data_IF_885951126676
#
_entry.id   IF_885951126676
#
_cell.length_a   1.000
_cell.length_b   1.000
_cell.length_c   1.000
_cell.angle_alpha   90.00
_cell.angle_beta   90.00
_cell.angle_gamma   90.00
#
_symmetry.space_group_name_H-M   'P 1'
#
loop_
_entity.id
_entity.type
_entity.pdbx_description
1 polymer ?
#
# COMPACT_ATOMS: atom_id res chain seq x y z
N UNK A 1 33.58 14.49 16.54
CA UNK A 1 32.62 13.81 15.84
C UNK A 1 33.04 12.69 15.09
N UNK A 2 32.28 11.85 15.03
CA UNK A 2 32.84 10.57 13.74
C UNK A 2 31.68 11.01 12.67
N UNK A 3 32.45 10.91 11.32
CA UNK A 3 31.87 11.12 10.42
C UNK A 3 30.29 10.45 9.82
N UNK A 4 30.31 9.36 11.07
CA UNK A 4 28.94 8.06 10.60
C UNK A 4 27.99 8.95 12.00
N UNK A 5 28.26 10.19 12.67
CA UNK A 5 27.23 10.52 13.44
C UNK A 5 26.88 11.51 12.67
N UNK A 6 27.22 12.65 11.60
CA UNK A 6 26.91 13.55 10.88
C UNK A 6 25.80 12.91 9.89
N UNK A 7 26.01 11.79 8.92
CA UNK A 7 25.51 10.93 8.35
C UNK A 7 23.85 10.46 8.78
N UNK A 8 23.90 10.25 10.25
CA UNK A 8 23.22 9.12 11.13
C UNK A 8 21.68 10.58 11.34
N UNK A 9 22.63 12.28 11.61
CA UNK A 9 21.47 13.18 11.61
C UNK A 9 20.96 13.28 10.54
N UNK A 10 21.76 13.71 9.43
CA UNK A 10 21.36 14.08 8.14
C UNK A 10 20.08 13.40 7.60
N UNK A 11 20.32 11.96 7.80
CA UNK A 11 18.89 10.69 7.66
C UNK A 11 18.14 10.85 8.17
N UNK A 12 17.85 11.33 9.50
CA UNK A 12 16.52 11.57 10.17
C UNK A 12 16.50 12.61 10.12
N UNK A 13 16.81 13.98 9.89
CA UNK A 13 16.33 15.08 9.41
C UNK A 13 15.37 15.02 8.04
N UNK A 14 16.38 14.82 7.26
CA UNK A 14 15.65 14.02 5.76
C UNK A 14 14.01 13.42 5.98
N UNK A 15 14.17 12.44 6.71
CA UNK A 15 13.15 11.32 6.93
C UNK A 15 12.10 11.88 7.99
N UNK A 16 12.29 12.91 9.01
CA UNK A 16 11.48 13.66 9.42
C UNK A 16 10.86 14.76 7.91
N UNK A 17 11.47 15.49 7.51
CA UNK A 17 11.39 16.25 6.55
C UNK A 17 10.19 15.90 5.57
N UNK A 18 10.46 14.13 5.34
CA UNK A 18 9.91 14.10 3.95
C UNK A 18 8.13 13.62 4.81
N UNK A 19 8.42 13.16 6.04
CA UNK A 19 6.98 12.48 6.66
C UNK A 19 6.09 13.91 7.02
N UNK A 20 6.84 15.19 7.25
CA UNK A 20 6.40 16.48 6.90
C UNK A 20 5.62 16.90 5.75
N UNK A 21 6.50 16.82 4.91
CA UNK A 21 5.94 17.23 3.61
C UNK A 21 4.80 16.54 3.16
N UNK A 22 4.86 15.33 3.46
CA UNK A 22 3.28 14.07 3.29
C UNK A 22 1.90 14.62 3.80
N UNK A 23 2.70 15.19 5.63
CA UNK A 23 1.44 15.46 5.74
C UNK A 23 0.84 16.94 5.67
N UNK A 24 1.68 17.97 4.72
CA UNK A 24 1.38 19.23 4.35
C UNK A 24 0.36 18.76 2.80
N UNK A 25 0.71 17.82 2.21
CA UNK A 25 0.43 17.25 0.55
C UNK A 25 -0.99 16.58 0.92
N UNK A 26 -1.69 16.64 2.21
CA UNK A 26 -3.12 15.35 2.69
C UNK A 26 -3.90 16.68 2.35
N UNK A 27 -4.55 16.79 1.23
CA UNK A 27 -6.15 17.31 1.57
C UNK A 27 -6.68 18.96 1.74
N UNK A 28 -5.84 19.23 0.86
CA UNK A 28 -7.02 20.73 0.77
C UNK A 28 -7.90 19.85 -0.80
N UNK A 29 -9.08 19.48 0.16
CA UNK A 29 -10.43 18.28 -0.77
C UNK A 29 -11.10 19.72 -1.39
N UNK A 30 -10.92 19.32 -2.74
CA UNK A 30 -12.03 19.67 -3.52
C UNK A 30 -13.53 19.67 -3.22
N UNK A 31 -13.77 18.78 -1.77
CA UNK A 31 -14.93 18.91 -1.31
C UNK A 31 -15.59 20.34 -1.27
N UNK A 32 -15.26 21.39 -1.18
CA UNK A 32 -15.89 22.87 -0.79
C UNK A 32 -16.62 23.29 -1.99
N UNK A 33 -16.32 22.80 -3.33
CA UNK A 33 -16.75 23.26 -4.39
C UNK A 33 -18.28 22.37 -4.73
N UNK A 34 -18.03 21.32 -4.40
CA UNK A 34 -19.35 20.20 -4.39
C UNK A 34 -20.48 20.10 -3.19
N UNK A 35 -20.53 20.83 -2.43
CA UNK A 35 -20.89 20.87 -1.34
C UNK A 35 -22.13 22.05 -1.30
N UNK A 36 -22.29 22.91 -2.81
CA UNK A 36 -23.79 23.67 -2.62
C UNK A 36 -24.81 23.13 -3.29
N UNK A 37 -24.96 21.65 -4.12
CA UNK A 37 -25.98 21.14 -5.02
C UNK A 37 -26.44 20.17 -4.71
N UNK A 38 -26.57 19.75 -3.44
CA UNK A 38 -27.14 18.09 -2.87
C UNK A 38 -28.01 18.39 -1.98
N UNK A 39 -29.38 17.60 -1.63
CA UNK A 39 -30.23 17.24 -1.02
C UNK A 39 -29.30 16.77 0.28
N UNK A 40 -29.71 17.56 1.46
CA UNK A 40 -29.14 16.80 2.96
C UNK A 40 -28.93 15.62 3.46
N UNK A 41 -30.10 15.07 2.97
CA UNK A 41 -29.71 13.18 3.53
C UNK A 41 -28.61 12.73 1.98
N UNK A 42 -28.66 13.24 0.78
CA UNK A 42 -27.75 12.72 -0.31
C UNK A 42 -26.37 12.94 0.26
N UNK A 43 -25.87 13.92 0.64
CA UNK A 43 -24.80 15.04 0.92
C UNK A 43 -24.28 13.72 2.27
N UNK A 44 -24.61 13.59 3.45
CA UNK A 44 -24.80 12.65 4.79
C UNK A 44 -24.36 10.97 4.01
N UNK A 45 -24.82 10.44 2.94
CA UNK A 45 -24.80 9.24 2.51
C UNK A 45 -23.64 9.76 1.50
N UNK A 46 -23.38 10.64 0.91
CA UNK A 46 -22.15 10.50 0.03
C UNK A 46 -20.62 10.68 0.72
N UNK A 47 -20.83 11.56 2.02
CA UNK A 47 -19.75 11.70 3.14
C UNK A 47 -19.86 10.44 3.76
N UNK A 48 -20.59 9.87 4.33
CA UNK A 48 -20.23 8.55 5.12
C UNK A 48 -19.55 7.30 3.82
N UNK A 49 -19.82 7.02 2.26
CA UNK A 49 -19.35 6.64 1.33
C UNK A 49 -17.82 6.72 1.33
N UNK A 50 -17.53 8.20 1.55
CA UNK A 50 -16.12 9.05 0.84
C UNK A 50 -15.46 8.48 2.01
N UNK A 51 -15.59 8.46 3.64
CA UNK A 51 -14.80 8.07 4.59
C UNK A 51 -14.98 7.15 4.93
N UNK A 52 -15.47 5.88 4.67
CA UNK A 52 -15.30 4.63 4.15
C UNK A 52 -14.46 3.89 3.02
N UNK A 53 -13.83 4.60 2.02
CA UNK A 53 -12.59 4.49 1.40
C UNK A 53 -11.70 5.05 2.12
N UNK A 54 -11.83 6.48 2.37
CA UNK A 54 -10.75 7.00 3.30
C UNK A 54 -9.87 6.00 4.57
N UNK A 55 -10.99 5.23 5.20
CA UNK A 55 -10.34 4.18 6.26
C UNK A 55 -9.59 3.17 5.90
N UNK A 56 -9.64 2.66 4.52
CA UNK A 56 -8.96 1.97 3.53
C UNK A 56 -7.66 2.02 2.91
N UNK A 57 -7.35 3.31 2.77
CA UNK A 57 -6.10 3.75 1.94
C UNK A 57 -5.22 3.38 2.99
N UNK A 58 -4.27 3.15 1.51
CA UNK A 58 -2.66 2.36 2.50
C UNK A 58 -1.91 3.61 3.55
N UNK A 59 -1.84 3.06 4.13
CA UNK A 59 -0.65 4.11 4.99
C UNK A 59 0.67 4.46 4.84
N UNK A 60 0.83 5.91 4.56
CA UNK A 60 2.39 5.81 4.61
C UNK A 60 3.38 5.43 5.85
N UNK A 61 4.73 5.03 5.67
CA UNK A 61 5.25 4.43 6.57
C UNK A 61 6.73 5.08 6.59
N UNK A 62 7.20 4.66 7.72
CA UNK A 62 9.01 4.67 7.71
C UNK A 62 9.56 3.70 8.50
N UNK A 63 10.30 2.94 8.04
CA UNK A 63 10.85 2.03 9.22
C UNK A 63 12.22 2.39 10.40
N UNK A 64 12.18 1.95 11.47
CA UNK A 64 13.61 1.43 11.95
C UNK A 64 14.48 0.48 11.36
N UNK A 65 15.54 1.18 11.13
CA UNK A 65 16.57 -0.41 10.62
C UNK A 65 16.39 -1.03 9.66
N UNK A 66 15.21 -0.63 8.78
CA UNK A 66 14.57 -1.28 7.77
C UNK A 66 13.65 -2.45 8.06
N UNK A 67 13.93 -3.17 9.18
CA UNK A 67 13.61 -4.49 9.71
C UNK A 67 14.42 -5.74 9.77
N UNK A 68 13.91 -6.60 10.65
CA UNK A 68 14.42 -8.07 11.17
C UNK A 68 14.46 -9.03 9.80
N UNK A 69 14.99 -10.06 9.52
CA UNK A 69 15.06 -10.99 8.67
C UNK A 69 15.75 -11.40 7.60
N UNK A 70 15.57 -11.68 6.75
CA UNK A 70 16.34 -12.04 5.54
C UNK A 70 16.48 -10.95 4.29
N UNK A 71 15.73 -9.37 4.53
CA UNK A 71 15.53 -7.93 3.92
C UNK A 71 17.36 -7.88 3.97
N UNK A 72 17.61 -7.10 3.19
CA UNK A 72 18.99 -6.13 2.88
C UNK A 72 19.10 -5.48 4.12
N UNK A 73 20.38 -5.34 4.56
CA UNK A 73 20.87 -4.57 5.94
C UNK A 73 20.13 -2.79 5.24
N UNK A 74 19.06 -2.19 5.93
CA UNK A 74 18.77 -0.96 5.81
C UNK A 74 18.82 -0.26 6.91
N UNK A 75 19.37 1.38 6.51
CA UNK A 75 18.88 2.19 7.51
C UNK A 75 17.17 2.11 7.47
N UNK A 76 16.57 2.08 6.50
CA UNK A 76 15.06 2.58 6.76
C UNK A 76 14.20 2.05 5.34
N UNK A 77 13.15 1.26 5.42
CA UNK A 77 12.37 1.52 4.25
C UNK A 77 11.28 2.67 4.47
N UNK A 78 10.80 2.97 3.51
CA UNK A 78 9.96 4.28 3.57
C UNK A 78 9.20 3.87 2.29
N UNK A 79 7.56 3.77 2.54
CA UNK A 79 6.34 3.49 2.14
C UNK A 79 5.23 5.11 1.59
N UNK A 80 5.41 5.67 1.43
CA UNK A 80 4.82 6.74 0.91
C UNK A 80 4.27 7.01 -0.24
N UNK A 81 2.51 6.53 0.19
CA UNK A 81 1.20 7.06 -0.34
C UNK A 81 0.39 8.22 -0.34
N UNK A 82 0.96 9.17 -0.77
CA UNK A 82 -0.39 10.05 -1.02
C UNK A 82 -1.27 9.86 -1.49
N UNK A 83 -3.02 10.23 -1.20
CA UNK A 83 -4.00 10.13 -1.80
C UNK A 83 -4.92 11.48 -1.87
N UNK A 84 -5.09 11.18 -3.37
CA UNK A 84 -5.98 12.50 -3.82
C UNK A 84 -7.17 11.73 -4.44
N UNK A 85 -8.51 12.54 -4.12
CA UNK A 85 -9.48 11.48 -3.82
C UNK A 85 -10.83 12.74 -4.08
N UNK A 86 -11.39 12.52 -4.81
CA UNK A 86 -12.88 12.74 -5.00
C UNK A 86 -14.20 12.15 -5.05
N UNK A 87 -15.37 12.49 -4.58
CA UNK A 87 -16.80 11.69 -3.88
C UNK A 87 -18.11 12.01 -4.47
N UNK A 88 -18.85 11.44 -5.17
CA UNK A 88 -20.11 12.12 -5.49
C UNK A 88 -21.30 10.72 -6.14
N UNK A 89 -22.59 11.43 -5.05
CA UNK A 89 -23.11 10.22 -4.94
C UNK A 89 -23.07 9.00 -4.51
N UNK A 90 -23.13 7.93 -5.66
CA UNK A 90 -22.26 6.35 -5.96
C UNK A 90 -21.50 5.98 -6.22
N UNK A 91 -20.08 7.16 -5.96
CA UNK A 91 -19.38 6.95 -6.83
C UNK A 91 -17.87 7.90 -5.77
N UNK A 92 -16.68 7.45 -5.87
CA UNK A 92 -15.24 7.68 -5.25
C UNK A 92 -14.18 7.13 -6.55
N UNK A 93 -13.43 8.29 -6.66
CA UNK A 93 -12.19 8.33 -7.27
C UNK A 93 -11.10 8.66 -6.41
N UNK A 94 -10.08 7.84 -6.44
CA UNK A 94 -8.85 8.02 -5.72
C UNK A 94 -8.04 7.61 -6.70
N UNK A 95 -6.53 8.44 -6.82
CA UNK A 95 -5.01 8.71 -6.96
C UNK A 95 -3.97 8.62 -6.10
N UNK A 96 -3.55 7.77 -6.48
CA UNK A 96 -2.04 7.46 -4.94
C UNK A 96 -1.52 7.53 -6.16
N UNK A 97 -0.32 8.57 -5.39
CA UNK A 97 1.01 8.05 -6.09
C UNK A 97 2.30 7.51 -5.05
N UNK A 98 1.92 6.54 -5.14
CA UNK A 98 2.61 5.54 -4.13
C UNK A 98 4.23 5.40 -4.51
N UNK A 99 4.80 5.55 -3.71
CA UNK A 99 7.02 5.40 -3.80
C UNK A 99 7.26 4.52 -2.57
N UNK A 100 8.36 3.43 -3.08
CA UNK A 100 8.72 2.84 -1.68
C UNK A 100 10.39 2.83 -2.31
N UNK A 101 10.50 3.02 -0.45
CA UNK A 101 12.36 3.91 -0.81
C UNK A 101 12.97 2.50 0.55
N UNK A 102 13.92 2.17 -0.12
CA UNK A 102 15.01 1.43 0.96
C UNK A 102 16.74 2.62 0.25
N UNK A 103 16.80 2.49 1.79
CA UNK A 103 18.20 3.13 2.01
C UNK A 103 18.98 2.06 2.26
N UNK A 104 20.23 1.65 2.11
CA UNK A 104 21.00 0.92 2.59
C UNK A 104 22.22 1.06 3.59
N UNK A 105 22.03 -0.11 4.75
CA UNK A 105 23.21 0.81 5.18
C UNK A 105 24.69 -0.34 5.46
N UNK A 106 25.16 0.13 3.79
CA UNK A 106 26.09 -0.20 3.39
C UNK A 106 27.13 1.03 3.89
N UNK A 107 28.36 0.67 4.32
CA UNK A 107 29.48 2.02 4.07
C UNK A 107 30.43 1.89 2.87
N UNK A 108 30.39 0.79 1.84
CA UNK A 108 31.38 0.48 0.88
C UNK A 108 30.76 1.03 -0.24
N UNK A 109 29.41 1.41 -0.64
CA UNK A 109 28.98 2.07 -1.59
C UNK A 109 28.24 3.48 -1.40
N UNK A 110 28.92 4.29 -2.38
CA UNK A 110 28.52 5.93 -2.29
C UNK A 110 27.08 6.31 -2.85
N UNK A 111 25.86 4.83 -3.66
CA UNK A 111 24.60 5.06 -3.49
C UNK A 111 23.86 4.41 -2.42
N UNK A 112 23.65 4.65 -1.48
CA UNK A 112 23.02 4.03 -0.14
C UNK A 112 21.70 3.73 -0.48
N UNK A 113 20.82 4.91 -1.38
CA UNK A 113 19.15 4.30 -1.42
C UNK A 113 19.36 3.56 -3.13
N UNK A 114 18.32 2.57 -2.87
CA UNK A 114 18.10 1.79 -3.98
C UNK A 114 16.93 2.69 -5.08
N UNK A 115 16.98 1.95 -6.12
CA UNK A 115 16.14 2.52 -7.39
C UNK A 115 14.45 2.65 -6.33
N UNK A 116 13.72 3.10 -6.47
CA UNK A 116 12.85 3.59 -5.34
C UNK A 116 12.00 3.00 -6.96
N UNK A 117 10.70 2.01 -5.80
CA UNK A 117 9.37 1.87 -6.54
C UNK A 117 8.94 2.21 -6.75
N UNK A 118 8.22 2.83 -8.14
CA UNK A 118 7.31 3.94 -8.01
C UNK A 118 5.96 3.00 -8.65
N UNK A 119 4.55 3.07 -7.87
CA UNK A 119 3.37 2.63 -8.05
C UNK A 119 2.53 3.83 -7.95
N UNK A 120 2.18 4.69 -9.38
CA UNK A 120 1.00 5.25 -9.26
C UNK A 120 -0.38 4.14 -9.71
N UNK A 121 -1.53 5.31 -8.92
CA UNK A 121 -2.68 3.71 -9.42
C UNK A 121 -3.83 4.87 -9.82
N UNK A 122 -4.96 4.61 -10.02
CA UNK A 122 -6.28 4.98 -10.21
C UNK A 122 -7.25 4.04 -9.92
N UNK A 123 -8.51 4.34 -8.60
CA UNK A 123 -9.26 3.64 -8.34
C UNK A 123 -10.83 4.14 -8.59
N UNK A 124 -11.34 3.62 -8.84
CA UNK A 124 -12.90 4.15 -9.03
C UNK A 124 -13.60 3.20 -8.58
N UNK A 125 -14.36 3.48 -6.71
CA UNK A 125 -15.00 2.96 -6.14
C UNK A 125 -16.50 3.01 -6.44
N UNK A 126 -17.93 2.06 -6.37
CA UNK A 126 -18.86 2.16 -6.84
C UNK A 126 -19.71 1.22 -5.92
N UNK A 127 -20.56 1.97 -5.12
CA UNK A 127 -21.57 1.88 -4.19
C UNK A 127 -22.88 1.37 -4.96
N UNK A 128 -23.20 0.00 -5.47
CA UNK A 128 -24.43 -0.84 -6.31
C UNK A 128 -25.57 -0.73 -5.32
N UNK A 129 -26.93 -1.27 -6.04
CA UNK A 129 -27.51 -1.75 -5.49
C UNK A 129 -27.67 -3.52 -4.98
N UNK A 130 -26.56 -3.05 -3.47
CA UNK A 130 -26.29 -4.70 -3.53
C UNK A 130 -27.32 -5.02 -2.31
N UNK A 131 -28.28 -6.22 -2.39
CA UNK A 131 -28.57 -6.91 -1.62
C UNK A 131 -28.37 -6.98 0.05
N UNK A 132 -28.80 -6.15 0.90
CA UNK A 132 -28.55 -6.15 2.27
C UNK A 132 -29.32 -5.23 3.23
N UNK A 133 -30.13 -4.19 2.45
CA UNK A 133 -30.68 -3.15 3.45
C UNK A 133 -30.01 -2.34 3.85
N UNK A 134 -28.51 -2.45 3.93
CA UNK A 134 -27.61 -0.94 4.15
C UNK A 134 -26.93 -0.62 3.24
N UNK A 135 -26.87 0.24 2.95
CA UNK A 135 -26.63 0.78 1.26
C UNK A 135 -25.44 0.90 1.96
N UNK A 136 -24.68 1.32 2.46
CA UNK A 136 -23.33 1.91 2.83
C UNK A 136 -22.34 0.98 2.86
N UNK A 137 -22.15 -0.43 3.41
CA UNK A 137 -21.83 -1.26 3.83
C UNK A 137 -21.03 -2.07 2.85
N UNK A 138 -21.87 -2.03 1.23
CA UNK A 138 -20.89 -2.71 0.39
C UNK A 138 -20.84 -1.96 -0.89
N UNK A 139 -19.35 -2.20 -1.41
CA UNK A 139 -19.75 -1.60 -3.22
C UNK A 139 -18.01 -2.52 -3.71
N UNK A 140 -17.91 -2.11 -4.82
CA UNK A 140 -16.65 -2.22 -5.41
C UNK A 140 -15.63 -1.62 -6.04
N UNK A 141 -14.22 -1.99 -6.28
CA UNK A 141 -13.18 -1.12 -6.46
C UNK A 141 -12.66 -1.56 -8.23
N UNK A 142 -12.60 -0.59 -9.43
CA UNK A 142 -11.59 -1.08 -10.50
C UNK A 142 -10.48 0.17 -10.11
N UNK A 143 -9.30 -1.06 -10.03
CA UNK A 143 -7.86 -0.30 -9.84
C UNK A 143 -7.19 -0.44 -11.06
N UNK A 144 -6.83 0.83 -11.76
CA UNK A 144 -5.50 0.76 -12.39
C UNK A 144 -4.33 1.17 -12.01
N UNK A 145 -3.18 0.52 -12.54
CA UNK A 145 -1.86 1.27 -11.68
C UNK A 145 -0.64 0.39 -12.54
N UNK A 146 0.44 1.42 -12.51
CA UNK A 146 1.39 0.88 -13.02
C UNK A 146 2.61 0.86 -12.04
N UNK A 147 4.00 0.01 -11.85
CA UNK A 147 4.80 -0.21 -11.05
C UNK A 147 5.83 -0.26 -11.98
N UNK A 148 7.01 0.75 -11.68
CA UNK A 148 8.17 0.46 -12.42
C UNK A 148 9.18 1.10 -11.23
N UNK A 149 10.38 1.21 -11.76
CA UNK A 149 11.69 1.71 -11.15
C UNK A 149 12.60 2.27 -11.81
N UNK A 150 11.64 3.01 -13.04
CA UNK A 150 12.15 4.28 -13.80
C UNK A 150 14.00 4.23 -13.93
N UNK A 151 14.02 2.77 -14.47
CA UNK A 151 15.65 2.62 -15.12
C UNK A 151 15.36 2.29 -16.34
N UNK A 152 16.61 2.41 -17.16
CA UNK A 152 16.67 1.91 -18.35
C UNK A 152 17.71 1.23 -18.75
N UNK A 153 18.88 0.33 -17.77
CA UNK A 153 19.78 -0.91 -18.00
C UNK A 153 19.07 -2.12 -18.32
N UNK A 154 19.60 -2.71 -18.76
CA UNK A 154 19.26 -3.81 -19.23
C UNK A 154 18.53 -5.21 -17.80
N UNK A 155 17.28 -5.45 -18.09
CA UNK A 155 16.69 -6.37 -17.34
C UNK A 155 17.50 -7.46 -16.57
N UNK A 156 18.66 -8.07 -17.20
CA UNK A 156 19.16 -9.16 -17.10
C UNK A 156 20.84 -8.53 -16.60
N UNK A 157 21.65 -9.12 -15.97
CA UNK A 157 23.24 -8.92 -15.81
C UNK A 157 23.77 -9.68 -17.12
N UNK A 158 24.65 -9.48 -17.86
CA UNK A 158 24.96 -9.94 -19.19
C UNK A 158 25.56 -11.66 -18.99
N UNK A 159 25.01 -12.28 -19.86
CA UNK A 159 25.42 -13.54 -19.96
C UNK A 159 24.42 -14.47 -18.76
N UNK A 160 24.15 -13.92 -17.88
CA UNK A 160 23.08 -14.84 -16.48
C UNK A 160 21.70 -14.52 -16.84
N UNK A 161 21.09 -15.49 -15.73
CA UNK A 161 19.65 -15.68 -15.82
C UNK A 161 19.14 -14.55 -14.74
N UNK A 162 20.21 -13.93 -14.04
CA UNK A 162 19.60 -13.24 -12.57
C UNK A 162 19.43 -11.69 -13.13
N UNK A 163 18.72 -11.27 -12.71
CA UNK A 163 18.32 -9.49 -12.57
C UNK A 163 18.98 -8.85 -12.90
N UNK A 164 19.42 -7.89 -12.99
CA UNK A 164 20.35 -6.71 -12.87
C UNK A 164 19.33 -5.91 -11.81
N UNK A 165 19.90 -6.15 -10.48
CA UNK A 165 19.81 -5.47 -9.41
C UNK A 165 19.82 -4.03 -9.31
N UNK A 166 20.87 -3.66 -9.96
CA UNK A 166 21.59 -2.26 -10.33
C UNK A 166 21.13 -1.17 -10.60
N UNK A 167 20.95 -1.56 -12.18
CA UNK A 167 20.33 -0.58 -12.91
C UNK A 167 19.71 -1.12 -13.97
N UNK A 168 19.10 -2.26 -14.08
CA UNK A 168 18.17 -2.80 -14.68
C UNK A 168 16.59 -2.68 -14.60
N UNK A 169 16.27 -1.77 -15.96
CA UNK A 169 15.04 -2.00 -16.12
C UNK A 169 13.99 -2.86 -15.64
N UNK A 170 12.66 -2.11 -14.75
CA UNK A 170 11.17 -3.21 -14.61
C UNK A 170 10.23 -2.19 -14.78
N UNK A 171 9.31 -2.76 -15.37
CA UNK A 171 8.23 -2.16 -15.83
C UNK A 171 7.19 -3.07 -15.97
N UNK A 172 6.15 -3.12 -14.74
CA UNK A 172 4.79 -4.15 -15.35
C UNK A 172 3.36 -3.13 -15.05
N UNK A 173 2.13 -3.61 -15.56
CA UNK A 173 1.10 -2.88 -15.28
C UNK A 173 0.03 -3.78 -15.00
N UNK A 174 -1.05 -3.13 -14.13
CA UNK A 174 -2.37 -4.48 -13.71
C UNK A 174 -3.49 -3.64 -14.12
N UNK A 175 -4.56 -4.13 -13.60
CA UNK A 175 -6.12 -4.09 -13.42
C UNK A 175 -6.48 -4.93 -12.40
N UNK A 176 -7.23 -4.41 -11.36
CA UNK A 176 -7.84 -5.07 -10.01
C UNK A 176 -9.40 -4.74 -10.05
N UNK A 177 -9.88 -5.85 -9.58
CA UNK A 177 -11.11 -5.59 -9.09
C UNK A 177 -11.46 -6.29 -7.89
N UNK A 178 -12.10 -5.48 -7.69
CA UNK A 178 -12.09 -6.25 -5.86
C UNK A 178 -13.54 -5.64 -5.51
N UNK A 179 -14.25 -6.76 -4.39
CA UNK A 179 -15.38 -6.60 -3.76
C UNK A 179 -14.86 -6.02 -1.86
N UNK A 180 -15.90 -4.98 -1.59
CA UNK A 180 -15.44 -4.45 -0.44
C UNK A 180 -16.68 -4.59 0.29
N UNK A 181 -16.58 -4.87 2.29
CA UNK A 181 -17.46 -4.99 2.51
C UNK A 181 -17.02 -4.89 4.63
N UNK A 182 -17.72 -3.43 4.65
CA UNK A 182 -17.88 -2.94 5.99
C UNK A 182 -18.99 -3.33 7.07
N UNK A 183 -18.30 -3.65 7.86
CA UNK A 183 -18.77 -4.06 9.47
C UNK A 183 -18.82 -3.45 10.33
N UNK A 184 -20.00 -3.00 11.51
CA UNK A 184 -19.62 -2.65 12.38
C UNK A 184 -19.43 -3.94 13.10
N UNK A 185 -18.51 -3.70 14.43
CA UNK A 185 -17.99 -4.49 15.59
C UNK A 185 -18.32 -3.98 17.03
N UNK A 186 -19.36 -4.60 17.71
CA UNK A 186 -19.63 -4.47 18.61
C UNK A 186 -20.05 -2.86 19.21
N UNK A 187 -20.58 -2.74 20.30
CA UNK A 187 -21.19 -1.52 20.72
C UNK A 187 -20.29 0.31 20.03
N UNK A 188 -20.78 0.12 18.60
CA UNK A 188 -20.83 1.46 17.93
C UNK A 188 -19.20 1.48 18.18
N UNK A 189 -18.21 1.12 18.84
CA UNK A 189 -16.89 1.58 18.71
C UNK A 189 -15.67 0.93 18.16
N UNK A 190 -16.66 -0.40 16.85
CA UNK A 190 -15.29 -0.91 16.05
C UNK A 190 -15.84 -0.72 14.73
N UNK A 191 -15.26 -0.54 13.85
CA UNK A 191 -15.33 -0.96 12.75
C UNK A 191 -14.04 -2.38 11.94
N UNK A 192 -15.04 -3.18 11.07
CA UNK A 192 -14.35 -4.04 10.52
C UNK A 192 -14.70 -4.16 9.26
N UNK A 193 -13.42 -3.92 8.46
CA UNK A 193 -13.62 -3.88 6.92
C UNK A 193 -13.13 -5.65 6.24
N UNK A 194 -13.47 -6.09 5.16
CA UNK A 194 -13.02 -7.19 4.44
C UNK A 194 -12.96 -6.92 2.90
N UNK A 195 -12.43 -7.19 2.32
CA UNK A 195 -11.89 -7.15 0.76
C UNK A 195 -11.85 -8.73 0.19
N UNK A 196 -12.41 -8.65 -0.54
CA UNK A 196 -11.72 -9.89 -1.85
C UNK A 196 -11.59 -9.47 -3.47
N UNK A 197 -10.62 -9.51 -3.84
CA UNK A 197 -9.96 -8.64 -5.15
C UNK A 197 -9.34 -10.06 -6.20
N UNK A 198 -9.24 -9.45 -7.32
CA UNK A 198 -8.67 -10.37 -8.79
C UNK A 198 -7.35 -9.17 -9.47
N UNK A 199 -6.91 -9.08 -8.85
CA UNK A 199 -5.62 -8.66 -9.82
C UNK A 199 -5.02 -9.27 -10.93
N UNK A 200 -5.02 -8.89 -12.23
CA UNK A 200 -4.28 -9.11 -13.41
C UNK A 200 -3.10 -8.37 -14.23
N UNK A 201 -2.15 -9.03 -14.36
CA UNK A 201 -0.92 -7.81 -14.61
C UNK A 201 -1.19 -8.06 -16.19
N UNK A 202 -1.09 -6.54 -16.87
CA UNK A 202 -1.55 -6.74 -18.30
C UNK A 202 0.41 -6.73 -19.45
N UNK A 203 0.05 -7.31 -20.33
CA UNK A 203 1.23 -7.42 -20.71
C UNK A 203 1.84 -6.12 -21.87
N UNK A 204 1.06 -5.01 -21.53
CA UNK A 204 1.15 -3.46 -22.02
C UNK A 204 2.49 -2.61 -21.06
N UNK A 205 3.97 -2.53 -22.06
CA UNK A 205 4.54 -1.88 -21.15
C UNK A 205 5.41 -2.83 -20.14
N UNK A 206 5.35 -3.95 -20.46
CA UNK A 206 6.08 -5.35 -19.57
C UNK A 206 7.20 -5.53 -19.74
N UNK A 207 8.29 -5.62 -19.18
CA UNK A 207 9.78 -6.18 -19.50
C UNK A 207 9.26 -7.39 -19.87
N UNK A 208 10.05 -7.95 -20.93
CA UNK A 208 10.03 -8.83 -21.65
C UNK A 208 10.33 -10.22 -20.82
N UNK A 209 11.41 -10.13 -19.86
CA UNK A 209 11.64 -10.81 -18.88
C UNK A 209 10.80 -11.91 -17.88
N UNK A 210 9.64 -10.43 -17.82
CA UNK A 210 8.31 -10.76 -16.61
C UNK A 210 7.64 -12.30 -17.11
N UNK A 211 7.98 -12.06 -18.53
CA UNK A 211 7.27 -13.55 -19.31
C UNK A 211 8.38 -14.05 -20.01
N UNK A 212 7.85 -15.70 -18.92
CA UNK A 212 9.05 -16.41 -19.44
C UNK A 212 9.25 -16.57 -20.94
N UNK A 213 10.10 -16.99 -21.77
CA UNK A 213 10.12 -17.79 -23.10
C UNK A 213 9.60 -19.47 -22.85
N UNK A 214 9.57 -19.91 -21.94
CA UNK A 214 9.38 -20.81 -21.26
C UNK A 214 7.62 -20.88 -21.15
N UNK A 215 7.12 -19.70 -21.24
CA UNK A 215 5.67 -19.52 -21.20
C UNK A 215 5.34 -20.07 -19.31
N UNK A 216 6.23 -19.63 -18.52
CA UNK A 216 6.02 -19.40 -17.12
C UNK A 216 6.38 -17.87 -16.91
N UNK A 217 5.20 -18.41 -16.04
CA UNK A 217 5.29 -16.61 -15.48
C UNK A 217 6.07 -16.30 -14.12
N UNK A 218 7.33 -15.56 -14.39
CA UNK A 218 8.32 -15.26 -13.31
C UNK A 218 7.47 -14.10 -12.31
N UNK A 219 6.49 -13.51 -12.44
CA UNK A 219 5.84 -12.60 -11.65
C UNK A 219 5.32 -12.76 -10.81
N UNK A 220 3.91 -13.29 -11.49
CA UNK A 220 2.72 -13.34 -10.84
C UNK A 220 1.98 -12.94 -11.72
N UNK A 221 1.12 -12.93 -12.93
CA UNK A 221 0.25 -12.53 -13.75
C UNK A 221 -1.21 -12.19 -13.21
N UNK A 222 -1.38 -13.17 -12.63
CA UNK A 222 -3.00 -13.60 -11.64
C UNK A 222 -2.90 -13.61 -10.40
N UNK A 223 -3.63 -12.66 -9.64
CA UNK A 223 -3.24 -12.61 -8.00
C UNK A 223 -4.79 -12.72 -7.90
N UNK A 224 -5.36 -13.29 -6.77
CA UNK A 224 -5.92 -13.60 -5.68
C UNK A 224 -6.03 -12.57 -4.99
N UNK A 225 -6.78 -12.08 -3.86
CA UNK A 225 -6.43 -10.95 -2.69
C UNK A 225 -7.26 -10.64 -2.06
N UNK A 226 -6.79 -10.81 -0.33
CA UNK A 226 -7.79 -11.07 0.58
C UNK A 226 -6.94 -10.10 1.41
N UNK A 227 -7.67 -8.74 2.16
CA UNK A 227 -7.28 -8.28 3.00
C UNK A 227 -8.54 -8.05 3.70
N UNK A 228 -8.02 -7.98 5.21
CA UNK A 228 -9.12 -7.29 6.26
C UNK A 228 -8.38 -6.51 7.66
N UNK A 229 -9.30 -5.44 7.35
CA UNK A 229 -8.61 -4.42 8.68
C UNK A 229 -9.67 -4.70 9.65
N UNK A 230 -9.01 -4.46 11.18
CA UNK A 230 -9.98 -4.15 12.23
C UNK A 230 -9.81 -2.99 13.00
N UNK A 231 -10.69 -1.78 13.19
CA UNK A 231 -10.14 -0.52 14.39
C UNK A 231 -10.77 -0.73 15.19
N UNK A 232 -10.13 -0.82 16.58
CA UNK A 232 -10.93 -0.37 17.61
C UNK A 232 -10.48 0.52 19.00
N UNK A 233 -10.60 0.95 20.23
CA UNK A 233 -10.36 1.62 20.89
C UNK A 233 -8.89 0.44 21.74
N UNK A 234 -8.14 0.71 21.89
CA UNK A 234 -7.46 0.31 23.19
C UNK A 234 -7.90 -0.18 24.11
N UNK A 235 -8.23 -1.11 24.62
CA UNK A 235 -8.78 -1.45 25.82
C UNK A 235 -8.74 -0.59 27.28
N UNK A 236 -7.10 -0.60 27.56
CA UNK A 236 -6.46 0.52 28.33
C UNK A 236 -6.51 1.98 28.28
N UNK A 237 -6.83 2.15 27.34
CA UNK A 237 -6.76 3.93 26.82
C UNK A 237 -8.05 3.89 25.36
N UNK A 238 -8.96 4.20 25.78
CA UNK A 238 -10.40 3.98 24.55
C UNK A 238 -10.36 5.56 23.84
N UNK A 239 -9.33 6.06 23.83
CA UNK A 239 -9.16 7.39 23.39
C UNK A 239 -8.31 7.35 22.30
N UNK A 240 -7.39 6.02 22.20
CA UNK A 240 -6.32 5.34 21.55
C UNK A 240 -7.01 4.66 20.33
N UNK A 241 -6.94 4.90 19.04
CA UNK A 241 -7.64 3.77 18.24
C UNK A 241 -6.18 2.93 17.98
N UNK A 242 -6.57 1.83 17.98
CA UNK A 242 -5.31 1.09 17.38
C UNK A 242 -6.35 -0.11 16.11
N UNK A 243 -5.29 -0.11 14.79
CA UNK A 243 -6.18 -0.98 13.66
C UNK A 243 -5.14 -2.16 13.37
N UNK A 244 -5.93 -3.11 12.81
CA UNK A 244 -4.75 -4.69 13.11
C UNK A 244 -5.31 -4.75 11.22
N UNK A 245 -4.90 -5.10 10.45
CA UNK A 245 -4.26 -5.81 9.14
C UNK A 245 -3.85 -6.72 8.81
N UNK A 246 -4.66 -7.99 8.15
CA UNK A 246 -4.03 -8.69 7.82
C UNK A 246 -4.04 -8.92 5.92
N UNK A 247 -3.43 -8.95 4.64
CA UNK A 247 -3.57 -8.83 3.78
C UNK A 247 -2.98 -10.41 3.22
N UNK A 248 -3.57 -10.81 2.50
CA UNK A 248 -3.12 -11.93 1.50
C UNK A 248 -3.08 -11.84 0.11
N UNK A 249 -2.21 -12.51 -0.71
CA UNK A 249 -2.28 -12.75 -1.66
C UNK A 249 -2.00 -14.17 -2.63
N UNK A 250 -2.57 -14.76 -3.50
CA UNK A 250 -2.11 -16.35 -3.75
C UNK A 250 -2.08 -16.20 -5.38
N UNK A 251 -0.93 -16.21 -6.08
CA UNK A 251 -0.58 -16.41 -7.50
C UNK A 251 -1.09 -17.51 -7.84
N UNK A 252 -2.22 -17.30 -9.19
CA UNK A 252 -2.80 -18.30 -9.06
C UNK A 252 -2.27 -18.83 -10.92
N UNK A 253 -1.19 -18.28 -11.48
CA UNK A 253 -1.23 -18.18 -12.99
C UNK A 253 -0.36 -20.12 -12.48
N UNK A 254 -0.91 -20.83 -13.49
CA UNK A 254 -0.89 -22.47 -14.28
C UNK A 254 1.07 -22.86 -13.57
N UNK A 255 1.80 -21.91 -14.56
CA UNK A 255 3.39 -21.83 -14.25
C UNK A 255 3.45 -20.77 -13.57
N UNK A 256 4.15 -20.80 -12.30
CA UNK A 256 4.90 -19.77 -11.72
C UNK A 256 6.18 -20.27 -11.02
N UNK A 257 7.31 -19.37 -11.74
CA UNK A 257 8.95 -19.44 -11.48
C UNK A 257 9.26 -21.47 -10.67
N UNK A 258 8.79 -22.11 -11.83
CA UNK A 258 8.93 -24.08 -11.37
C UNK A 258 7.80 -24.28 -9.83
N UNK A 259 6.87 -23.59 -9.57
CA UNK A 259 6.14 -24.15 -7.88
C UNK A 259 5.22 -24.95 -9.11
N UNK A 260 4.83 -25.60 -8.07
CA UNK A 260 3.42 -26.46 -8.19
C UNK A 260 1.95 -25.53 -7.39
N UNK A 261 0.87 -25.50 -8.29
CA UNK A 261 0.13 -24.77 -8.07
C UNK A 261 -0.57 -24.82 -6.53
N UNK A 262 -0.35 -25.60 -5.26
CA UNK A 262 -0.56 -25.29 -4.14
C UNK A 262 0.72 -24.83 -3.48
N UNK A 263 2.26 -24.60 -4.03
CA UNK A 263 3.19 -24.33 -3.00
C UNK A 263 3.09 -22.80 -2.32
N UNK A 264 3.73 -23.27 -1.00
CA UNK A 264 3.30 -22.11 -0.17
C UNK A 264 4.44 -20.46 -0.89
N UNK A 265 5.13 -20.72 -1.77
CA UNK A 265 6.01 -20.00 -2.34
C UNK A 265 5.15 -18.93 -3.76
N UNK A 266 3.94 -19.47 -3.75
CA UNK A 266 2.70 -18.27 -4.45
C UNK A 266 1.74 -18.09 -3.48
N UNK A 267 1.87 -17.64 -1.99
CA UNK A 267 1.43 -17.33 -1.18
C UNK A 267 2.07 -15.66 -0.85
N UNK A 268 1.58 -14.93 -0.15
CA UNK A 268 1.87 -13.54 0.43
C UNK A 268 1.21 -13.27 1.37
N UNK A 269 1.62 -13.18 2.84
CA UNK A 269 0.90 -13.03 3.70
C UNK A 269 1.84 -11.21 4.55
N UNK A 270 0.61 -10.91 5.10
CA UNK A 270 0.83 -9.35 5.98
C UNK A 270 0.04 -8.83 6.96
N UNK A 271 0.69 -9.08 8.31
CA UNK A 271 0.33 -9.15 9.32
C UNK A 271 0.70 -7.37 9.78
N UNK A 272 0.17 -6.24 10.01
CA UNK A 272 0.26 -4.97 10.59
C UNK A 272 -0.67 -4.55 11.72
N UNK A 273 0.42 -4.09 12.68
CA UNK A 273 -0.23 -3.76 13.89
C UNK A 273 -0.19 -1.81 13.53
N UNK A 274 -1.06 -1.28 13.99
CA UNK A 274 -0.56 0.30 13.97
C UNK A 274 -1.45 0.58 15.12
N UNK A 275 -0.89 1.38 16.39
CA UNK A 275 -1.73 2.44 17.44
C UNK A 275 -0.92 3.74 16.97
N UNK A 276 -1.97 4.86 16.92
CA UNK A 276 -2.31 6.07 16.66
C UNK A 276 -1.74 6.97 18.04
N UNK A 277 -1.06 7.98 18.17
CA UNK A 277 -0.76 8.38 18.91
C UNK A 277 -1.81 9.84 18.75
N UNK A 278 -2.40 10.24 18.11
CA UNK A 278 -3.11 11.09 17.40
C UNK A 278 -4.82 10.96 16.32
N UNK A 279 -5.31 11.31 17.31
CA UNK A 279 -6.92 10.52 16.71
C UNK A 279 -7.44 11.91 15.27
N UNK A 280 -6.39 13.15 14.93
CA UNK A 280 -6.46 13.75 13.80
C UNK A 280 -5.67 13.60 12.83
N UNK A 281 -4.79 13.26 12.57
CA UNK A 281 -3.99 12.46 11.80
C UNK A 281 -3.46 11.10 12.44
N UNK A 282 -3.58 10.13 11.57
CA UNK A 282 -3.26 8.78 12.11
C UNK A 282 -1.75 9.04 12.46
N UNK A 283 -1.31 9.20 13.31
CA UNK A 283 0.19 9.41 13.46
C UNK A 283 0.44 8.51 14.49
N UNK A 284 1.46 6.94 14.26
CA UNK A 284 1.44 6.00 15.28
C UNK A 284 2.81 5.37 14.85
N UNK A 285 2.88 4.41 15.90
CA UNK A 285 3.83 3.73 15.43
C UNK A 285 2.87 2.13 15.19
N UNK A 286 4.03 1.59 14.41
CA UNK A 286 3.56 0.20 13.76
C UNK A 286 4.20 -0.94 13.95
N UNK A 287 3.98 -2.47 14.04
CA UNK A 287 4.73 -3.71 13.69
C UNK A 287 3.86 -4.23 12.36
N UNK A 288 4.84 -4.81 11.76
CA UNK A 288 4.81 -5.17 10.10
C UNK A 288 5.33 -7.04 10.53
N UNK A 289 4.52 -7.99 10.15
CA UNK A 289 5.13 -8.99 9.31
C UNK A 289 4.88 -9.22 8.31
N UNK A 290 5.48 -9.46 7.21
CA UNK A 290 5.20 -9.89 6.20
C UNK A 290 6.24 -11.22 5.51
N UNK A 291 6.03 -12.05 4.86
CA UNK A 291 6.05 -12.94 4.26
C UNK A 291 5.18 -13.61 2.69
N UNK A 292 6.41 -13.25 1.68
CA UNK A 292 6.12 -13.54 0.36
C UNK A 292 6.91 -12.82 -0.83
N UNK A 293 6.75 -12.67 -1.86
CA UNK A 293 7.42 -12.37 -3.05
C UNK A 293 7.99 -10.94 -2.78
N UNK A 294 8.87 -10.49 -2.49
CA UNK A 294 9.77 -9.15 -2.49
C UNK A 294 8.58 -8.20 -3.92
N UNK A 295 8.09 -7.37 -3.11
CA UNK A 295 7.54 -6.66 -3.35
C UNK A 295 7.68 -5.14 -3.97
N UNK A 296 9.27 -5.03 -3.90
CA UNK A 296 10.13 -4.06 -4.29
C UNK A 296 11.32 -4.37 -5.49
N UNK A 297 10.13 -3.66 -6.74
CA UNK A 297 10.42 -3.68 -8.16
C UNK A 297 10.74 -5.13 -8.91
N UNK A 298 12.22 -4.83 -9.00
CA UNK A 298 13.36 -6.21 -9.99
C UNK A 298 13.53 -7.21 -8.77
N UNK A 299 13.29 -7.51 -7.62
CA UNK A 299 13.57 -7.89 -6.76
C UNK A 299 12.70 -8.82 -6.47
N UNK A 300 11.76 -8.84 -7.48
CA UNK A 300 10.52 -10.05 -6.97
C UNK A 300 10.66 -11.63 -7.22
N UNK A 301 12.19 -11.49 -7.46
CA UNK A 301 12.31 -13.30 -7.57
C UNK A 301 12.72 -13.65 -5.96
N UNK A 302 13.05 -12.64 -5.10
CA UNK A 302 13.14 -13.41 -3.82
C UNK A 302 11.80 -13.24 -2.86
N UNK A 303 11.96 -14.33 -2.01
CA UNK A 303 10.88 -14.20 -1.15
C UNK A 303 11.91 -13.40 0.23
N UNK A 304 10.87 -12.70 0.87
CA UNK A 304 10.74 -11.83 1.84
C UNK A 304 10.54 -12.77 3.40
N UNK A 305 11.35 -12.81 4.20
CA UNK A 305 10.43 -13.09 5.80
C UNK A 305 11.01 -11.83 6.56
N UNK A 306 10.39 -10.99 6.88
CA UNK A 306 10.72 -9.80 7.30
C UNK A 306 9.63 -9.22 8.64
N UNK A 307 10.24 -8.90 9.85
CA UNK A 307 9.43 -8.13 11.23
C UNK A 307 9.91 -6.89 10.70
N UNK A 308 8.83 -5.63 10.76
CA UNK A 308 9.43 -4.21 10.48
C UNK A 308 8.60 -3.53 11.87
N UNK A 309 9.49 -2.31 12.46
CA UNK A 309 8.89 -1.75 13.49
C UNK A 309 9.03 -0.23 12.87
N UNK A 310 7.99 0.62 13.09
CA UNK A 310 8.18 1.84 12.93
C UNK A 310 7.22 2.98 13.11
N UNK A 311 7.13 4.26 12.14
CA UNK A 311 6.14 5.35 12.35
C UNK A 311 5.48 5.11 11.06
N UNK A 312 4.31 5.43 11.61
CA UNK A 312 3.09 5.27 10.47
C UNK A 312 2.55 6.54 10.26
N UNK A 313 1.81 7.05 8.88
CA UNK A 313 0.86 8.11 8.92
C UNK A 313 -0.42 7.71 8.02
N UNK A 314 -1.71 7.84 8.57
CA UNK A 314 -2.47 7.46 7.57
C UNK A 314 -4.01 8.96 8.05
N UNK A 315 -3.61 9.55 6.68
CA UNK A 315 -4.44 10.65 6.30
C UNK A 315 -5.94 9.98 6.71
N UNK A 316 -6.15 10.88 8.01
CA UNK A 316 -8.02 10.72 8.13
C UNK A 316 -8.55 12.37 7.73
N UNK A 317 -9.08 12.31 6.67
CA UNK A 317 -9.91 13.66 6.61
C UNK A 317 -11.51 13.46 7.81
N UNK A 318 -11.04 14.49 8.34
CA UNK A 318 -12.03 14.65 9.87
C UNK A 318 -12.67 15.53 8.95
N UNK A 319 -14.15 14.72 8.60
CA UNK A 319 -15.18 15.76 8.22
C UNK A 319 -16.06 16.11 9.67
N UNK A 320 -15.55 18.25 9.43
CA UNK A 320 -16.04 18.92 10.29
C UNK A 320 -17.62 18.95 9.92
N UNK A 321 -18.22 17.93 9.93
CA UNK A 321 -19.90 18.52 9.87
C UNK A 321 -20.29 20.19 9.80
N UNK A 322 -20.26 21.20 9.21
CA UNK A 322 -21.13 22.38 9.47
C UNK A 322 -22.15 22.39 10.82
N UNK A 323 -22.01 22.94 11.41
CA UNK A 323 -22.69 22.81 12.95
C UNK A 323 -24.59 23.95 12.26
#
# INVERSE_FOLDING_TARGET
>A
MSPASRIARRGAALGAGLAACVASATAQSITSALAKRGDSSDFATAAVRYRLVQEQLETSYITVLGGGGNIEKLFFEADVAPHFSAGWSRWALVATSKIILRMRNDSTHSAPIRTPSYMPRLALYWWGPFRGGNDHGEFVSLTISHHSNGQAGPFLFANTTMPNTFDGSFSTNFVELAYHRVFKQGDDRGVGWARVGLRMHLPVDEDPELRSSSGENQYGRYRLLLSTLSRRPLPLVPRIPFVVQFDYFYILDGRFQGHRFLSADRLGISGTLNVAFRTEALLGAFVNGYVGQDYYNIWYKQRLKVLRVGVSVQSVTSFHSPQ
#
